data_IF_520831318492
#
_entry.id   IF_520831318492
#
_cell.length_a   1.000
_cell.length_b   1.000
_cell.length_c   1.000
_cell.angle_alpha   90.00
_cell.angle_beta   90.00
_cell.angle_gamma   90.00
#
_symmetry.space_group_name_H-M   'P 1'
#
loop_
_entity.id
_entity.type
_entity.pdbx_description
1 polymer ?
#
# COMPACT_ATOMS: atom_id res chain seq x y z
N UNK A 1 18.88 4.59 -8.40
CA UNK A 1 18.80 5.25 -7.07
C UNK A 1 17.29 4.68 -6.49
N UNK A 2 17.38 4.07 -5.72
CA UNK A 2 15.48 3.23 -5.59
C UNK A 2 14.37 4.77 -4.53
N UNK A 3 13.55 4.66 -5.13
CA UNK A 3 12.18 5.41 -4.32
C UNK A 3 11.23 4.77 -3.53
N UNK A 4 10.85 5.70 -2.38
CA UNK A 4 9.69 4.82 -1.98
C UNK A 4 7.98 6.45 -2.24
N UNK A 5 7.37 5.44 -2.40
CA UNK A 5 6.07 5.48 -2.84
C UNK A 5 5.18 5.53 -1.69
N UNK A 6 4.05 6.23 -1.55
CA UNK A 6 3.26 6.17 -0.76
C UNK A 6 1.76 6.86 -1.37
N UNK A 7 1.02 5.66 -1.79
CA UNK A 7 -0.51 6.31 -2.71
C UNK A 7 -1.73 5.35 -1.84
N UNK A 8 -2.55 6.27 -2.09
CA UNK A 8 -3.84 5.87 -1.60
C UNK A 8 -4.51 5.27 -2.85
N UNK A 9 -5.69 4.23 -2.36
CA UNK A 9 -5.98 3.57 -3.90
C UNK A 9 -7.68 2.90 -3.28
N UNK A 10 -8.45 2.76 -4.31
CA UNK A 10 -9.65 1.94 -4.00
C UNK A 10 -10.20 0.96 -3.58
N UNK A 11 -8.75 -0.17 -3.50
CA UNK A 11 -8.82 -1.61 -2.88
C UNK A 11 -7.35 -2.01 -2.52
N UNK A 12 -6.90 -1.72 -1.30
CA UNK A 12 -5.44 -2.11 -1.58
C UNK A 12 -5.04 -4.13 -1.24
N UNK A 13 -6.37 -4.70 -1.29
CA UNK A 13 -6.09 -5.84 -1.24
C UNK A 13 -5.71 -6.71 -3.14
N UNK A 14 -6.60 -5.94 -3.97
CA UNK A 14 -6.55 -5.59 -5.21
C UNK A 14 -5.61 -5.71 -5.55
N UNK A 15 -4.73 -4.39 -5.63
CA UNK A 15 -3.85 -3.65 -5.61
C UNK A 15 -2.60 -4.56 -5.65
N UNK A 16 -2.21 -5.42 -3.86
CA UNK A 16 -1.13 -5.61 -3.49
C UNK A 16 -1.30 -6.81 -3.80
N UNK A 17 -2.48 -7.87 -4.47
CA UNK A 17 -2.33 -9.33 -5.08
C UNK A 17 -1.70 -9.36 -6.13
N UNK A 18 -2.48 -8.13 -7.30
CA UNK A 18 -1.94 -8.19 -8.10
C UNK A 18 -0.35 -7.69 -8.71
N UNK A 19 0.27 -6.77 -7.78
CA UNK A 19 1.47 -6.55 -7.46
C UNK A 19 2.77 -7.81 -7.49
N UNK A 20 2.10 -8.39 -6.29
CA UNK A 20 2.63 -9.98 -5.87
C UNK A 20 2.93 -10.74 -7.01
N UNK A 21 1.45 -10.93 -7.87
CA UNK A 21 1.41 -11.54 -8.96
C UNK A 21 2.40 -11.57 -9.99
N UNK A 22 2.93 -10.40 -10.12
CA UNK A 22 3.39 -9.71 -10.90
C UNK A 22 5.36 -9.90 -10.51
N UNK A 23 5.13 -10.22 -9.64
CA UNK A 23 6.56 -10.27 -8.63
C UNK A 23 7.17 -9.45 -7.91
N UNK A 24 6.43 -8.93 -7.47
CA UNK A 24 6.96 -7.85 -6.41
C UNK A 24 6.93 -8.67 -5.36
N UNK A 25 7.99 -8.10 -4.72
CA UNK A 25 8.21 -8.89 -3.05
C UNK A 25 6.97 -8.34 -1.88
N UNK A 26 6.48 -9.41 -1.14
CA UNK A 26 5.26 -8.82 -0.16
C UNK A 26 6.79 -8.16 1.33
N UNK A 27 6.38 -6.73 1.41
CA UNK A 27 6.87 -6.86 3.14
C UNK A 27 6.47 -6.60 3.75
N UNK A 28 4.80 -6.11 3.70
CA UNK A 28 3.76 -6.14 4.60
C UNK A 28 2.50 -6.31 4.07
N UNK A 29 2.02 -7.82 3.93
CA UNK A 29 0.79 -7.87 4.08
C UNK A 29 -0.65 -7.17 4.12
N UNK A 30 -1.52 -6.77 3.64
CA UNK A 30 -2.33 -6.09 3.67
C UNK A 30 -3.11 -6.05 5.20
N UNK A 31 -3.40 -5.20 5.55
CA UNK A 31 -3.69 -5.31 7.33
C UNK A 31 -4.23 -3.75 7.59
N UNK A 32 -5.51 -3.81 8.64
CA UNK A 32 -5.72 -2.67 8.83
C UNK A 32 -5.12 -1.93 10.31
N UNK A 33 -4.90 -0.50 10.00
CA UNK A 33 -4.04 0.02 11.21
C UNK A 33 -4.70 1.22 12.09
N UNK A 34 -4.03 1.24 12.81
CA UNK A 34 -4.50 1.43 14.31
C UNK A 34 -4.97 2.97 14.15
N UNK A 35 -4.49 3.66 13.45
CA UNK A 35 -4.72 5.21 12.31
C UNK A 35 -5.90 4.64 11.39
N UNK A 36 -6.72 3.94 11.56
CA UNK A 36 -7.92 3.67 10.48
C UNK A 36 -7.37 3.88 8.87
N UNK A 37 -6.57 3.18 8.38
CA UNK A 37 -6.57 2.68 7.04
C UNK A 37 -6.19 1.55 6.58
N UNK A 38 -6.73 0.91 6.19
CA UNK A 38 -5.92 -0.56 5.50
C UNK A 38 -4.65 -0.13 4.52
N UNK A 39 -3.83 -0.83 4.62
CA UNK A 39 -1.83 -0.78 3.96
C UNK A 39 -1.33 -1.88 3.96
N UNK A 40 -0.79 -2.10 2.47
CA UNK A 40 -0.03 -3.10 2.16
C UNK A 40 1.62 -2.33 1.80
N UNK A 41 2.49 -2.63 2.18
CA UNK A 41 4.00 -2.66 1.69
C UNK A 41 4.33 -3.97 0.91
N UNK A 42 5.16 -3.61 -0.54
CA UNK A 42 5.57 -4.40 -1.46
C UNK A 42 6.51 -3.55 -2.10
N UNK A 43 7.70 -4.72 -2.43
CA UNK A 43 9.36 -3.96 -3.49
C UNK A 43 8.86 -4.03 -4.73
N UNK A 44 9.20 -3.32 -5.50
CA UNK A 44 8.96 -3.91 -6.89
C UNK A 44 10.44 -4.71 -7.71
N UNK A 45 10.19 -5.14 -8.42
CA UNK A 45 11.41 -5.78 -9.64
C UNK A 45 12.46 -4.79 -9.42
N UNK A 46 12.42 -3.37 -10.04
CA UNK A 46 13.60 -2.37 -9.95
C UNK A 46 13.96 -2.08 -7.93
N UNK A 47 13.48 -2.13 -7.30
CA UNK A 47 13.82 -2.30 -5.67
C UNK A 47 13.16 -0.93 -4.76
N UNK A 48 12.19 -0.50 -5.42
CA UNK A 48 11.39 0.88 -5.23
C UNK A 48 10.51 -0.02 -3.58
N UNK A 49 10.19 0.67 -2.83
CA UNK A 49 9.17 0.22 -1.91
C UNK A 49 8.02 1.09 -2.78
N UNK A 50 6.47 0.38 -2.14
CA UNK A 50 5.51 0.58 -2.59
C UNK A 50 4.77 0.56 -1.02
N UNK A 51 3.93 1.82 -0.65
CA UNK A 51 2.72 2.14 0.62
C UNK A 51 1.42 1.90 -0.26
N UNK A 52 0.89 0.98 -0.17
CA UNK A 52 -0.48 1.03 -0.92
C UNK A 52 -1.63 1.05 0.41
N UNK A 53 -1.94 2.02 0.55
CA UNK A 53 -3.37 2.96 1.36
C UNK A 53 -4.45 2.78 1.18
N UNK A 54 -5.23 2.41 1.81
CA UNK A 54 -6.84 3.17 1.74
C UNK A 54 -7.71 3.85 2.74
N UNK A 55 -7.74 4.57 3.04
CA UNK A 55 -8.87 5.36 4.44
C UNK A 55 -9.64 4.33 4.83
N UNK A 56 -9.87 4.26 5.76
CA UNK A 56 -11.31 3.25 6.35
C UNK A 56 -12.19 4.01 6.54
N UNK A 57 -11.77 5.45 7.15
CA UNK A 57 -12.69 6.05 7.48
C UNK A 57 -12.70 7.40 6.44
N UNK A 58 -13.75 8.28 6.06
CA UNK A 58 -13.68 9.94 5.28
C UNK A 58 -13.21 10.68 6.60
N UNK A 59 -12.21 11.80 6.90
CA UNK A 59 -11.81 12.69 7.55
C UNK A 59 -11.20 13.35 6.25
N UNK A 60 -11.86 15.08 6.48
CA UNK A 60 -10.71 15.79 5.84
C UNK A 60 -9.19 15.70 6.42
N UNK A 61 -8.11 16.44 5.64
CA UNK A 61 -7.07 16.99 6.35
C UNK A 61 -6.75 17.43 7.35
N UNK A 62 -7.72 18.18 7.41
CA UNK A 62 -7.43 19.09 8.62
C UNK A 62 -8.29 18.90 9.50
N UNK A 63 -9.53 17.93 9.23
CA UNK A 63 -10.75 17.52 10.54
C UNK A 63 -9.78 17.12 11.88
#
# INVERSE_FOLDING_TARGET
MRASFYLYVNDVDVVYANAVAQGAESNFPPADMDYEDRQAGIKDPAGNYWWISKRLIEKGYHE
#
